data_IF_353671279471
#
_entry.id   IF_353671279471
#
_cell.length_a   1.000
_cell.length_b   1.000
_cell.length_c   1.000
_cell.angle_alpha   90.00
_cell.angle_beta   90.00
_cell.angle_gamma   90.00
#
_symmetry.space_group_name_H-M   'P 1'
#
loop_
_entity.id
_entity.type
_entity.pdbx_description
1 polymer ?
#
# COMPACT_ATOMS: atom_id res chain seq x y z
N UNK A 1 -2.32 8.97 -6.11
CA UNK A 1 -1.21 9.25 -4.96
C UNK A 1 -0.21 8.01 -4.75
N UNK A 2 0.66 8.35 -4.47
CA UNK A 2 1.83 7.22 -4.89
C UNK A 2 2.86 7.29 -3.21
N UNK A 3 2.90 6.64 -1.78
CA UNK A 3 3.80 6.68 -1.08
C UNK A 3 4.13 5.93 -0.45
N UNK A 4 5.53 6.04 0.82
CA UNK A 4 5.99 5.50 1.42
C UNK A 4 6.06 5.96 2.93
N UNK A 5 7.34 6.99 3.22
CA UNK A 5 8.01 7.75 4.27
C UNK A 5 7.74 8.96 3.57
N UNK A 6 8.70 9.61 3.44
CA UNK A 6 9.63 10.90 2.87
C UNK A 6 10.03 10.82 1.76
N UNK A 7 9.49 11.41 0.69
CA UNK A 7 9.82 11.87 -0.72
C UNK A 7 10.44 12.99 -0.97
N UNK A 8 10.74 13.87 -0.03
CA UNK A 8 11.50 15.20 -0.57
C UNK A 8 12.74 15.00 -1.21
N UNK A 9 13.54 14.44 -0.33
CA UNK A 9 14.76 13.71 -0.88
C UNK A 9 14.64 13.62 -2.42
N UNK A 10 13.92 12.71 -2.72
CA UNK A 10 13.55 12.35 -4.42
C UNK A 10 12.88 13.10 -5.45
N UNK A 11 12.74 14.47 -4.57
CA UNK A 11 12.02 15.36 -5.80
C UNK A 11 13.06 16.21 -7.06
N UNK A 12 13.75 15.57 -7.01
CA UNK A 12 15.00 15.99 -8.32
C UNK A 12 15.38 15.03 -8.75
N UNK A 13 15.50 13.75 -8.31
CA UNK A 13 15.95 12.30 -8.64
C UNK A 13 15.35 12.09 -10.16
N UNK A 14 15.89 11.95 -11.35
CA UNK A 14 14.98 11.56 -12.00
C UNK A 14 14.93 9.63 -12.38
N UNK A 15 13.85 9.28 -12.55
CA UNK A 15 13.10 8.18 -12.48
C UNK A 15 13.17 7.58 -14.32
N UNK A 16 13.79 7.34 -14.63
CA UNK A 16 13.71 6.45 -16.09
C UNK A 16 12.49 5.73 -16.21
N UNK A 17 11.74 5.75 -17.41
CA UNK A 17 10.44 5.36 -17.70
C UNK A 17 11.01 3.69 -18.14
N UNK A 18 11.27 3.24 -16.77
CA UNK A 18 11.13 1.49 -17.99
C UNK A 18 10.54 0.96 -16.08
N UNK A 19 10.03 -0.32 -16.47
CA UNK A 19 9.24 -1.49 -15.46
C UNK A 19 9.91 -1.41 -14.24
N UNK A 20 9.37 -1.16 -13.38
CA UNK A 20 9.28 -0.87 -11.74
C UNK A 20 9.48 -1.80 -11.24
N UNK A 21 10.36 -2.71 -10.49
CA UNK A 21 9.95 -3.74 -8.95
C UNK A 21 8.54 -3.76 -8.91
N UNK A 22 7.96 -2.83 -8.44
CA UNK A 22 7.00 -2.73 -7.16
C UNK A 22 6.28 -1.26 -7.39
N UNK A 23 7.47 -0.31 -7.12
CA UNK A 23 6.67 0.86 -7.08
C UNK A 23 6.22 1.45 -8.76
N UNK A 24 5.11 2.65 -8.44
CA UNK A 24 4.70 3.46 -9.20
C UNK A 24 5.75 3.58 -9.95
N UNK A 25 5.12 3.02 -11.31
CA UNK A 25 6.50 4.11 -12.12
C UNK A 25 5.85 5.55 -12.58
N UNK A 26 5.78 6.31 -12.13
CA UNK A 26 5.38 7.88 -12.39
C UNK A 26 5.65 8.54 -14.00
N UNK A 27 6.28 8.69 -14.55
CA UNK A 27 6.84 8.67 -16.06
C UNK A 27 5.51 8.07 -17.06
N UNK A 28 5.25 6.79 -16.50
CA UNK A 28 4.03 6.13 -17.18
C UNK A 28 2.80 5.80 -17.02
N UNK A 29 2.34 6.57 -15.54
CA UNK A 29 1.22 7.06 -15.38
C UNK A 29 0.64 8.50 -15.87
N UNK A 30 1.77 9.48 -15.59
CA UNK A 30 1.96 10.64 -16.00
C UNK A 30 1.54 11.00 -17.88
N UNK A 31 2.08 10.76 -18.47
CA UNK A 31 1.88 10.04 -19.91
C UNK A 31 0.77 9.49 -20.31
N UNK A 32 -0.12 9.08 -19.39
CA UNK A 32 -1.42 8.71 -19.66
C UNK A 32 -2.61 9.74 -18.75
N UNK A 33 -2.37 10.62 -18.72
CA UNK A 33 -3.26 11.29 -18.17
C UNK A 33 -3.24 11.47 -17.03
N UNK A 34 -2.51 10.55 -15.87
CA UNK A 34 -2.60 10.93 -14.58
C UNK A 34 -1.85 12.26 -13.91
N UNK A 35 -1.97 12.48 -12.65
CA UNK A 35 -1.46 13.32 -11.84
C UNK A 35 -0.94 12.23 -10.90
N UNK A 36 0.40 12.58 -10.82
CA UNK A 36 0.67 11.18 -9.90
C UNK A 36 1.63 12.27 -8.69
N UNK A 37 0.85 12.31 -7.41
CA UNK A 37 1.07 12.94 -6.05
C UNK A 37 1.80 12.36 -4.69
N UNK A 38 3.20 12.56 -4.37
CA UNK A 38 3.92 11.60 -3.50
C UNK A 38 4.32 12.68 -2.30
N UNK A 39 2.97 12.58 -0.74
CA UNK A 39 3.19 12.84 -0.03
C UNK A 39 4.51 12.63 0.95
N UNK A 40 5.15 13.92 1.72
CA UNK A 40 5.84 13.15 2.76
C UNK A 40 4.81 12.96 3.90
N UNK A 41 5.28 11.59 4.81
CA UNK A 41 4.07 11.01 5.87
C UNK A 41 5.24 11.22 7.28
N UNK A 42 5.32 11.76 7.91
CA UNK A 42 5.94 11.96 9.39
C UNK A 42 5.57 10.91 10.56
N UNK A 43 5.82 10.58 11.36
CA UNK A 43 4.91 9.89 12.33
C UNK A 43 5.45 10.15 13.75
N UNK A 44 4.30 10.09 14.72
CA UNK A 44 3.70 10.10 15.96
C UNK A 44 4.25 8.88 16.74
N UNK A 45 5.46 8.68 17.63
CA UNK A 45 4.77 7.20 18.48
C UNK A 45 3.43 7.00 18.81
N UNK A 46 3.75 5.56 18.62
CA UNK A 46 2.00 4.33 18.42
C UNK A 46 0.97 5.10 17.71
N UNK A 47 1.11 6.21 16.94
CA UNK A 47 0.50 6.85 15.57
C UNK A 47 0.49 6.53 13.89
N UNK A 48 1.09 5.12 13.40
CA UNK A 48 1.54 5.10 12.15
C UNK A 48 0.39 5.06 11.14
N UNK A 49 -0.96 4.52 11.93
CA UNK A 49 -1.85 4.68 11.17
C UNK A 49 -2.86 5.82 10.90
N UNK A 50 -2.88 6.60 11.79
CA UNK A 50 -3.41 7.44 12.33
C UNK A 50 -2.75 8.72 11.67
N UNK A 51 -1.23 9.08 11.54
CA UNK A 51 -0.53 9.60 11.05
C UNK A 51 0.04 9.56 9.66
N UNK A 52 -0.13 8.69 8.73
CA UNK A 52 -0.31 8.28 7.26
C UNK A 52 -2.26 9.04 6.85
N UNK A 53 -2.94 8.66 8.08
CA UNK A 53 -4.03 9.41 7.79
C UNK A 53 -4.34 11.06 7.22
N UNK A 54 -3.58 11.37 8.18
CA UNK A 54 -3.85 12.80 8.61
C UNK A 54 -2.96 13.69 7.46
N UNK A 55 -1.94 13.11 6.89
CA UNK A 55 -1.10 13.65 6.11
C UNK A 55 -1.46 13.28 4.84
N UNK A 56 -1.56 12.05 4.18
CA UNK A 56 -2.47 11.64 2.92
C UNK A 56 -3.78 12.20 2.51
N UNK A 57 -4.68 12.01 3.75
CA UNK A 57 -6.19 12.44 3.47
C UNK A 57 -5.92 14.15 3.03
N UNK A 58 -5.39 14.94 4.10
CA UNK A 58 -5.47 16.36 3.75
C UNK A 58 -4.53 17.26 2.27
N UNK A 59 -3.40 16.15 2.03
CA UNK A 59 -3.26 15.89 1.00
C UNK A 59 -3.95 16.21 -0.68
N UNK A 60 -4.78 15.18 0.03
CA UNK A 60 -6.21 14.55 -1.26
C UNK A 60 -6.70 15.82 -1.34
N UNK A 61 -7.37 16.31 -0.16
CA UNK A 61 -8.25 16.81 -0.22
C UNK A 61 -8.28 18.22 -0.49
N UNK A 62 -6.73 18.97 -0.65
CA UNK A 62 -6.15 20.12 -1.13
C UNK A 62 -6.21 19.55 -2.70
N UNK A 63 -5.33 19.16 -2.94
CA UNK A 63 -5.35 18.24 -4.34
C UNK A 63 -6.81 18.54 -5.22
N UNK A 64 -7.88 18.11 -4.49
CA UNK A 64 -9.38 18.14 -4.99
C UNK A 64 -9.71 19.60 -5.36
N UNK A 65 -9.00 20.34 -4.50
CA UNK A 65 -9.55 21.82 -5.11
C UNK A 65 -8.49 22.25 -6.52
N UNK A 66 -7.58 21.97 -6.27
CA UNK A 66 -7.37 22.27 -7.94
C UNK A 66 -8.30 21.74 -9.48
N UNK A 67 -8.45 23.11 -9.78
CA UNK A 67 -9.00 23.07 -11.24
C UNK A 67 -8.78 21.95 -12.20
N UNK A 68 -7.22 21.50 -12.79
CA UNK A 68 -6.70 20.79 -12.73
C UNK A 68 -6.74 19.06 -12.50
N UNK A 69 -7.31 18.95 -11.18
CA UNK A 69 -7.78 17.64 -10.99
C UNK A 69 -9.18 17.16 -10.62
N UNK A 70 -9.45 16.19 -11.36
CA UNK A 70 -10.13 15.40 -10.62
C UNK A 70 -10.72 14.86 -9.23
N UNK A 71 -11.01 15.55 -8.21
CA UNK A 71 -10.98 15.35 -6.99
C UNK A 71 -12.36 14.04 -6.80
N UNK A 72 -12.87 13.59 -7.89
CA UNK A 72 -13.53 12.70 -7.52
C UNK A 72 -13.36 10.87 -7.76
N UNK A 73 -12.13 11.24 -8.43
CA UNK A 73 -11.32 10.21 -9.66
C UNK A 73 -9.78 9.91 -9.14
N UNK A 74 -9.99 9.80 -7.79
CA UNK A 74 -8.74 9.62 -7.15
C UNK A 74 -8.45 8.37 -6.53
N UNK A 75 -7.07 7.81 -6.58
CA UNK A 75 -6.40 6.31 -6.06
C UNK A 75 -5.26 6.50 -5.31
N UNK A 76 -4.68 5.02 -4.42
CA UNK A 76 -3.84 5.16 -3.74
C UNK A 76 -2.85 3.85 -3.93
N UNK A 77 -1.71 4.26 -3.97
CA UNK A 77 -0.74 2.83 -4.37
C UNK A 77 0.38 3.31 -3.40
N UNK A 78 1.17 1.84 -2.65
CA UNK A 78 2.14 1.84 -2.10
C UNK A 78 2.93 0.08 -2.16
N UNK A 79 3.59 0.38 -1.70
CA UNK A 79 4.44 -1.13 -1.56
C UNK A 79 5.51 -1.22 -0.35
N UNK A 80 5.00 -2.24 0.82
CA UNK A 80 5.68 -2.91 1.70
C UNK A 80 5.07 -1.99 2.98
N UNK A 81 5.58 -1.41 3.79
CA UNK A 81 5.14 0.14 4.48
C UNK A 81 3.99 0.83 3.75
N UNK A 82 4.27 1.24 2.59
CA UNK A 82 3.20 1.73 1.40
C UNK A 82 2.65 0.88 1.46
N UNK A 83 1.94 0.33 0.97
CA UNK A 83 1.12 -1.25 1.17
C UNK A 83 0.36 -0.97 2.62
N UNK A 84 1.29 -1.21 3.41
CA UNK A 84 0.14 -1.35 5.15
C UNK A 84 -0.37 0.48 5.08
N UNK A 85 0.06 1.13 4.63
CA UNK A 85 -0.53 2.84 5.06
C UNK A 85 -1.88 2.65 3.84
N UNK A 86 -1.61 1.67 2.32
CA UNK A 86 -2.92 1.48 1.70
C UNK A 86 -4.24 0.98 2.19
N UNK A 87 -3.66 -0.34 2.60
CA UNK A 87 -4.27 -1.01 3.73
C UNK A 87 -4.96 -0.22 4.58
N UNK A 88 -4.25 0.71 5.33
CA UNK A 88 -4.48 1.34 6.62
C UNK A 88 -6.21 2.38 6.42
N UNK A 89 -5.54 2.83 5.23
CA UNK A 89 -6.35 4.16 4.95
C UNK A 89 -7.86 3.82 4.17
N UNK A 90 -7.26 2.91 3.32
CA UNK A 90 -9.19 2.47 2.74
C UNK A 90 -10.04 1.93 4.13
N UNK A 91 -9.03 1.36 5.28
CA UNK A 91 -10.47 1.31 6.62
C UNK A 91 -10.87 2.75 7.17
N UNK A 92 -10.63 3.88 7.39
CA UNK A 92 -10.14 5.15 7.51
C UNK A 92 -11.17 6.00 6.94
N UNK A 93 -11.20 5.71 5.25
CA UNK A 93 -12.02 6.80 4.61
C UNK A 93 -12.14 6.26 3.46
N UNK A 94 -13.46 6.67 2.66
CA UNK A 94 -13.61 6.30 1.56
C UNK A 94 -13.89 7.44 0.34
N UNK A 95 -12.31 8.55 0.27
CA UNK A 95 -12.68 9.56 -0.80
C UNK A 95 -11.62 8.80 -2.18
N UNK A 96 -11.08 7.32 -1.66
CA UNK A 96 -10.61 6.83 -2.94
C UNK A 96 -11.31 5.86 -3.49
N UNK A 97 -11.13 5.36 -4.36
CA UNK A 97 -11.93 4.84 -5.66
C UNK A 97 -11.26 3.71 -5.86
N UNK A 98 -10.23 3.39 -5.92
CA UNK A 98 -9.28 2.42 -6.27
C UNK A 98 -8.31 2.24 -5.54
N UNK A 99 -7.53 1.49 -4.88
CA UNK A 99 -6.53 1.14 -4.12
C UNK A 99 -5.44 -0.02 -4.35
N UNK A 100 -3.97 0.43 -4.52
CA UNK A 100 -3.17 -1.10 -5.04
C UNK A 100 -2.16 -1.18 -3.94
N UNK A 101 -2.33 -2.28 -2.93
CA UNK A 101 -1.05 -2.53 -1.82
C UNK A 101 -0.44 -3.51 -2.35
N UNK A 102 0.99 -3.41 -2.70
CA UNK A 102 2.08 -4.13 -2.93
C UNK A 102 3.06 -4.69 -1.68
N UNK A 103 2.78 -5.66 -1.13
CA UNK A 103 2.95 -6.79 -0.23
C UNK A 103 2.97 -6.27 1.15
N UNK A 104 1.73 -5.66 1.58
CA UNK A 104 1.34 -4.91 2.58
C UNK A 104 1.74 -5.96 4.25
N UNK A 105 1.76 -5.51 4.98
CA UNK A 105 1.50 -5.25 6.23
C UNK A 105 -0.03 -5.50 6.82
N UNK A 106 -0.76 -6.17 7.11
CA UNK A 106 -2.23 -6.14 7.22
C UNK A 106 -2.45 -6.41 8.70
N UNK A 107 -1.86 -6.93 9.33
CA UNK A 107 -2.12 -7.89 11.07
C UNK A 107 -0.45 -8.05 12.01
N UNK A 108 0.02 -6.38 12.29
CA UNK A 108 0.88 -6.27 13.44
C UNK A 108 0.83 -7.62 14.30
N UNK A 109 0.23 -7.76 14.26
CA UNK A 109 -0.12 -9.06 15.67
C UNK A 109 0.79 -10.19 15.09
N UNK A 110 0.23 -10.93 14.06
CA UNK A 110 0.61 -11.99 13.69
C UNK A 110 1.89 -11.67 12.84
N UNK A 111 2.01 -10.29 12.40
CA UNK A 111 3.70 -10.41 12.01
C UNK A 111 4.56 -10.07 12.82
N UNK A 112 4.47 -9.66 13.94
CA UNK A 112 4.89 -9.25 15.25
C UNK A 112 6.11 -10.87 15.72
N UNK A 113 6.11 -11.74 15.07
CA UNK A 113 6.44 -12.81 15.72
C UNK A 113 6.71 -13.31 14.53
N UNK A 114 6.97 -12.82 13.27
CA UNK A 114 7.72 -13.39 11.94
C UNK A 114 9.06 -12.94 12.06
N UNK A 115 9.35 -14.18 10.60
CA UNK A 115 10.77 -13.52 10.98
C UNK A 115 11.28 -12.97 8.76
N UNK A 116 11.78 -11.98 8.92
CA UNK A 116 12.13 -11.78 8.14
C UNK A 116 13.25 -12.75 7.21
N UNK A 117 12.94 -13.32 6.22
CA UNK A 117 13.15 -14.45 5.86
C UNK A 117 14.88 -14.39 5.11
N UNK A 118 14.74 -12.96 4.03
CA UNK A 118 15.83 -12.52 3.40
C UNK A 118 17.18 -11.89 4.44
N UNK A 119 16.98 -12.25 6.12
CA UNK A 119 17.79 -11.60 6.86
C UNK A 119 18.00 -12.48 7.80
N UNK A 120 17.03 -13.46 8.34
CA UNK A 120 17.15 -14.29 9.59
C UNK A 120 17.12 -13.81 10.38
N UNK A 121 16.27 -12.03 10.54
CA UNK A 121 16.07 -10.84 11.52
C UNK A 121 14.60 -11.56 12.14
N UNK A 122 14.19 -11.47 13.73
CA UNK A 122 12.85 -11.45 14.08
C UNK A 122 12.54 -9.70 13.71
N UNK A 123 11.08 -9.48 13.67
CA UNK A 123 10.41 -8.61 13.35
C UNK A 123 10.14 -7.70 14.06
N UNK A 124 10.10 -7.96 15.72
CA UNK A 124 9.64 -7.18 16.76
C UNK A 124 10.41 -5.75 17.11
N UNK A 125 11.69 -5.41 16.79
CA UNK A 125 12.16 -3.69 16.83
C UNK A 125 11.83 -3.29 15.67
N UNK A 126 11.32 -3.46 14.34
CA UNK A 126 10.81 -2.82 13.72
C UNK A 126 9.40 -2.27 13.95
N UNK A 127 8.43 -3.06 14.68
CA UNK A 127 6.91 -2.53 14.93
C UNK A 127 7.38 -1.53 16.37
N UNK A 128 8.42 -1.98 17.07
CA UNK A 128 8.42 -1.03 17.95
C UNK A 128 9.19 -0.14 18.06
N UNK A 129 10.41 0.04 17.61
CA UNK A 129 10.93 1.29 17.82
C UNK A 129 11.28 1.71 16.23
N UNK A 130 11.07 1.07 15.05
CA UNK A 130 11.46 1.76 13.76
C UNK A 130 11.10 2.25 13.01
N UNK A 131 10.66 0.99 11.83
CA UNK A 131 9.57 1.73 10.76
C UNK A 131 8.05 1.76 11.35
N UNK A 132 7.82 0.82 12.74
CA UNK A 132 6.01 1.03 12.89
C UNK A 132 6.00 2.18 13.61
N UNK A 133 7.46 1.73 14.86
CA UNK A 133 7.53 3.52 15.80
C UNK A 133 5.93 3.38 16.71
N UNK A 134 5.61 1.73 17.08
CA UNK A 134 4.54 1.65 18.05
C UNK A 134 4.77 2.19 19.22
N UNK A 135 6.26 1.81 19.52
CA UNK A 135 6.92 2.42 21.02
C UNK A 135 6.64 2.03 22.48
N UNK A 136 6.23 0.49 21.94
CA UNK A 136 6.07 -1.06 23.01
C UNK A 136 5.89 -2.17 22.63
N UNK A 137 5.96 -2.89 22.94
CA UNK A 137 6.15 -4.28 22.69
C UNK A 137 4.85 -4.72 22.56
N UNK A 138 4.23 -5.90 22.04
CA UNK A 138 2.67 -6.59 21.74
C UNK A 138 1.93 -6.48 23.14
N UNK A 139 2.50 -7.04 24.11
CA UNK A 139 1.64 -7.29 25.62
C UNK A 139 1.69 -6.07 26.25
N UNK A 140 2.01 -5.28 25.95
CA UNK A 140 2.31 -3.92 26.93
C UNK A 140 1.06 -2.75 26.42
N UNK A 141 1.31 -3.07 24.69
CA UNK A 141 -0.04 -2.28 24.27
C UNK A 141 -0.31 -2.96 23.16
N UNK A 142 -1.48 -4.64 23.54
CA UNK A 142 -2.02 -4.80 22.62
C UNK A 142 -2.90 -4.33 21.50
N UNK A 143 -3.34 -3.33 22.03
CA UNK A 143 -4.53 -2.25 21.57
C UNK A 143 -3.83 -0.97 20.63
N UNK A 144 -2.94 -1.39 20.56
CA UNK A 144 -1.99 -0.07 19.81
C UNK A 144 -1.73 -0.71 18.22
N UNK A 145 -1.49 -2.00 18.80
CA UNK A 145 -1.11 -3.25 17.23
C UNK A 145 -2.50 -3.52 16.89
N UNK A 146 -3.56 -3.64 17.57
CA UNK A 146 -4.89 -3.66 16.82
C UNK A 146 -5.29 -2.61 15.92
N UNK A 147 -5.06 -1.93 17.03
CA UNK A 147 -5.63 -0.17 16.45
C UNK A 147 -4.76 0.06 14.82
N UNK A 148 -3.46 -0.24 14.68
CA UNK A 148 -2.88 -0.07 13.76
C UNK A 148 -2.83 -1.38 12.79
N UNK A 149 -3.53 -2.21 13.05
CA UNK A 149 -3.48 -2.90 11.76
C UNK A 149 -4.56 -3.34 10.97
N UNK A 150 -4.82 -2.75 9.88
CA UNK A 150 -6.17 -2.89 9.22
C UNK A 150 -7.34 -4.01 8.89
N UNK A 151 -6.43 -4.89 9.54
CA UNK A 151 -7.54 -6.36 9.24
C UNK A 151 -8.16 -6.54 10.30
N UNK A 152 -7.93 -5.69 11.29
CA UNK A 152 -9.17 -5.64 12.33
C UNK A 152 -10.68 -4.64 11.66
N UNK A 153 -10.48 -3.49 11.09
CA UNK A 153 -10.91 -2.64 10.54
C UNK A 153 -11.41 -2.72 9.03
N UNK A 154 -11.28 -4.07 8.62
CA UNK A 154 -12.14 -4.15 7.55
C UNK A 154 -13.46 -3.74 7.51
N UNK A 155 -14.64 -4.10 7.94
CA UNK A 155 -16.01 -4.08 8.20
C UNK A 155 -16.37 -2.50 7.79
N UNK A 156 -15.35 -1.47 7.91
CA UNK A 156 -15.30 -0.20 6.98
C UNK A 156 -14.63 -0.21 5.92
N UNK A 157 -13.98 -0.58 4.96
CA UNK A 157 -13.59 -0.65 3.97
C UNK A 157 -14.95 -0.46 2.96
N UNK A 158 -14.76 -0.09 2.02
CA UNK A 158 -15.83 0.04 0.97
C UNK A 158 -14.64 0.28 -0.31
N UNK A 159 -13.59 0.76 -0.78
CA UNK A 159 -12.28 1.03 -1.34
C UNK A 159 -12.24 -0.19 -2.15
N UNK A 160 -12.35 -0.89 -3.76
CA UNK A 160 -11.89 -1.81 -4.47
C UNK A 160 -9.96 -2.25 -4.18
N UNK A 161 -9.67 -3.17 -3.57
CA UNK A 161 -8.55 -3.38 -3.19
C UNK A 161 -7.71 -4.72 -4.69
N UNK A 162 -6.60 -4.24 -5.04
CA UNK A 162 -5.54 -4.92 -5.71
C UNK A 162 -4.53 -4.87 -4.68
N UNK A 163 -4.11 -6.57 -4.25
CA UNK A 163 -2.93 -6.68 -3.22
C UNK A 163 -1.85 -7.58 -4.20
N UNK A 164 -0.49 -7.06 -4.28
CA UNK A 164 0.53 -7.85 -4.65
C UNK A 164 1.32 -8.22 -3.69
N UNK A 165 1.37 -10.00 -3.72
CA UNK A 165 2.40 -10.29 -2.75
C UNK A 165 2.79 -11.30 -3.15
N UNK A 166 4.34 -11.70 -3.51
CA UNK A 166 5.29 -12.99 -3.66
C UNK A 166 4.89 -14.01 -2.14
N UNK A 167 5.08 -15.36 -2.66
CA UNK A 167 5.60 -16.42 -2.06
C UNK A 167 6.87 -16.57 -1.61
N UNK A 168 7.59 -15.88 -2.44
CA UNK A 168 9.38 -16.12 -1.77
C UNK A 168 9.18 -14.70 -1.65
N UNK A 169 8.44 -14.11 -0.66
CA UNK A 169 8.82 -12.69 -0.26
C UNK A 169 9.79 -12.69 1.30
N UNK A 170 10.85 -12.21 1.00
CA UNK A 170 11.71 -12.62 2.37
C UNK A 170 11.95 -11.30 3.37
N UNK A 171 10.86 -10.48 3.04
CA UNK A 171 10.57 -9.16 3.81
C UNK A 171 9.58 -9.23 4.35
N UNK A 172 8.58 -8.98 4.31
CA UNK A 172 6.91 -9.34 4.35
C UNK A 172 6.62 -10.98 4.25
N UNK A 173 6.12 -11.36 5.80
CA UNK A 173 5.38 -12.71 5.41
C UNK A 173 4.06 -12.53 4.66
N UNK A 174 4.49 -13.94 3.71
CA UNK A 174 3.71 -13.31 2.26
C UNK A 174 1.78 -13.50 3.06
N UNK A 175 1.82 -14.53 4.07
CA UNK A 175 0.20 -14.30 4.36
C UNK A 175 -0.09 -13.21 5.49
N UNK A 176 0.24 -12.06 4.98
CA UNK A 176 0.08 -11.00 4.94
C UNK A 176 -1.16 -10.65 4.43
N UNK A 177 -0.55 -10.41 3.44
CA UNK A 177 -1.62 -10.41 2.19
C UNK A 177 -2.56 -11.58 1.87
N UNK A 178 -2.41 -12.57 2.56
CA UNK A 178 -3.29 -13.42 2.70
C UNK A 178 -4.69 -13.09 3.99
N UNK A 179 -4.31 -12.85 4.65
CA UNK A 179 -5.27 -12.49 5.75
C UNK A 179 -5.97 -11.55 5.16
N UNK A 180 -5.83 -10.59 4.34
CA UNK A 180 -6.39 -9.07 4.16
C UNK A 180 -7.06 -9.37 3.21
N UNK A 181 -6.25 -10.03 1.97
CA UNK A 181 -7.37 -10.85 0.90
C UNK A 181 -8.37 -11.62 1.43
N UNK A 182 -8.37 -12.65 2.10
CA UNK A 182 -9.69 -13.44 2.84
C UNK A 182 -10.35 -13.01 3.71
N UNK A 183 -9.85 -11.72 4.60
CA UNK A 183 -10.75 -11.47 5.37
C UNK A 183 -11.66 -10.64 4.09
N UNK A 184 -10.83 -9.90 3.34
CA UNK A 184 -11.65 -8.64 2.46
C UNK A 184 -13.28 -9.49 1.53
N UNK A 185 -12.50 -10.82 1.42
CA UNK A 185 -13.69 -11.91 0.39
C UNK A 185 -14.23 -12.73 1.22
N UNK A 186 -14.23 -12.80 2.56
CA UNK A 186 -15.10 -13.42 3.66
C UNK A 186 -16.52 -11.76 3.74
N UNK A 187 -15.54 -10.87 3.79
CA UNK A 187 -16.97 -9.80 3.84
C UNK A 187 -17.80 -9.40 2.75
N UNK A 188 -17.16 -10.12 1.44
CA UNK A 188 -18.17 -9.66 0.32
C UNK A 188 -17.51 -8.78 -0.10
N UNK A 189 -16.04 -8.02 -0.05
CA UNK A 189 -15.84 -6.83 -0.45
C UNK A 189 -15.00 -7.38 -1.87
N UNK A 190 -14.82 -6.07 -2.44
CA UNK A 190 -14.04 -6.27 -4.43
C UNK A 190 -12.30 -6.25 -3.95
N UNK A 191 -12.16 -7.53 -3.79
CA UNK A 191 -10.29 -7.60 -3.73
C UNK A 191 -9.80 -8.73 -4.42
N UNK A 192 -8.73 -8.06 -5.40
CA UNK A 192 -8.05 -8.90 -6.29
C UNK A 192 -6.80 -9.73 -5.56
N UNK A 193 -6.02 -10.51 -5.42
CA UNK A 193 -4.53 -10.58 -5.13
C UNK A 193 -3.94 -11.27 -6.33
N UNK A 194 -2.72 -10.43 -6.56
CA UNK A 194 -1.68 -11.10 -7.74
C UNK A 194 -0.35 -11.99 -7.05
N UNK A 195 -0.16 -13.28 -7.17
CA UNK A 195 0.95 -13.60 -6.67
C UNK A 195 1.62 -14.00 -8.09
N UNK A 196 2.71 -13.88 -8.37
CA UNK A 196 4.05 -14.43 -8.97
C UNK A 196 4.93 -15.10 -8.55
N UNK A 197 5.00 -16.06 -8.98
CA UNK A 197 5.42 -17.31 -8.03
C UNK A 197 6.74 -17.25 -8.04
N UNK A 198 7.71 -17.24 -6.96
CA UNK A 198 8.84 -17.37 -6.64
C UNK A 198 9.68 -15.93 -7.11
N UNK A 199 8.71 -14.98 -7.30
CA UNK A 199 9.05 -13.86 -7.05
C UNK A 199 9.43 -13.12 -5.30
N UNK A 200 10.42 -12.52 -5.44
CA UNK A 200 10.74 -12.10 -4.05
C UNK A 200 9.22 -10.58 -3.63
N UNK A 201 10.03 -9.93 -2.53
CA UNK A 201 9.05 -8.52 -1.97
C UNK A 201 9.33 -7.54 -3.41
N UNK A 202 10.19 -7.79 -3.86
CA UNK A 202 10.53 -6.57 -5.02
C UNK A 202 10.51 -7.29 -6.20
N UNK A 203 9.62 -7.55 -7.38
CA UNK A 203 9.60 -8.09 -8.82
C UNK A 203 11.35 -8.19 -9.10
N UNK A 204 11.65 -8.94 -9.88
CA UNK A 204 12.90 -9.55 -10.07
C UNK A 204 13.00 -9.84 -11.89
N UNK A 205 12.19 -10.18 -11.98
CA UNK A 205 11.92 -10.95 -13.60
C UNK A 205 11.21 -9.44 -14.34
N UNK A 206 11.72 -9.38 -15.39
CA UNK A 206 11.17 -8.31 -16.25
C UNK A 206 10.00 -8.38 -16.72
N UNK A 207 9.60 -9.47 -17.33
CA UNK A 207 8.47 -10.22 -17.49
C UNK A 207 7.29 -9.73 -16.94
N UNK A 208 7.81 -9.87 -15.06
CA UNK A 208 6.78 -9.89 -14.19
C UNK A 208 6.67 -8.24 -13.70
N UNK A 209 7.43 -7.88 -14.11
CA UNK A 209 7.78 -5.62 -13.66
C UNK A 209 6.82 -5.20 -14.84
N UNK A 210 6.88 -5.79 -15.95
CA UNK A 210 5.89 -5.27 -17.35
C UNK A 210 4.61 -5.82 -17.28
N UNK A 211 4.26 -6.58 -16.64
CA UNK A 211 2.76 -7.57 -16.35
C UNK A 211 2.41 -6.74 -15.51
N UNK A 212 2.58 -6.67 -14.12
CA UNK A 212 2.02 -5.92 -12.86
C UNK A 212 2.03 -4.18 -13.36
N UNK A 213 2.46 -3.64 -14.01
CA UNK A 213 2.65 -2.26 -14.08
C UNK A 213 1.39 -2.21 -15.70
N UNK A 214 1.30 -3.45 -16.55
CA UNK A 214 0.06 -3.04 -17.58
C UNK A 214 -1.27 -3.80 -16.27
N UNK A 215 -1.44 -4.38 -15.58
CA UNK A 215 -2.24 -4.92 -14.17
C UNK A 215 -2.60 -3.44 -14.05
N UNK A 216 -1.67 -2.67 -13.33
CA UNK A 216 -2.06 -1.43 -12.59
C UNK A 216 -2.42 -0.09 -13.12
N UNK A 217 -2.09 -0.58 -14.37
CA UNK A 217 -2.45 0.67 -15.62
C UNK A 217 -4.28 0.21 -15.97
N UNK A 218 -4.50 -0.71 -15.97
CA UNK A 218 -5.89 -1.53 -16.08
C UNK A 218 -7.27 -1.58 -15.53
N UNK A 219 -6.21 -1.46 -14.01
CA UNK A 219 -7.20 -1.66 -12.83
C UNK A 219 -7.70 -0.09 -12.60
N UNK A 220 -6.45 0.86 -12.64
CA UNK A 220 -6.90 2.40 -12.34
C UNK A 220 -7.85 2.82 -13.96
N UNK A 221 -7.41 2.41 -14.84
CA UNK A 221 -8.53 3.09 -16.11
C UNK A 221 -9.35 2.42 -15.93
N UNK A 222 -10.26 1.71 -15.79
CA UNK A 222 -11.22 0.62 -15.06
C UNK A 222 -12.15 1.96 -14.17
N UNK A 223 -11.34 1.77 -12.73
CA UNK A 223 -12.12 2.10 -12.08
C UNK A 223 -11.82 4.17 -12.13
N UNK A 224 -11.18 4.63 -12.55
CA UNK A 224 -11.12 6.58 -12.77
C UNK A 224 -11.31 6.85 -13.59
N UNK A 225 -11.13 6.39 -14.91
CA UNK A 225 -11.60 6.80 -16.21
C UNK A 225 -13.10 5.84 -16.58
N UNK A 226 -13.55 4.68 -16.06
CA UNK A 226 -14.52 4.06 -16.93
C UNK A 226 -14.26 3.60 -18.11
N UNK A 227 -13.54 2.97 -18.20
CA UNK A 227 -12.84 2.18 -18.90
C UNK A 227 -13.45 0.24 -18.86
N UNK A 228 -13.60 -0.44 -19.77
CA UNK A 228 -13.95 -1.61 -19.60
C UNK A 228 -12.47 -2.41 -18.65
N UNK A 229 -13.17 -3.13 -17.74
CA UNK A 229 -12.23 -4.09 -16.83
C UNK A 229 -11.35 -4.92 -17.77
N UNK A 230 -10.05 -5.69 -17.28
CA UNK A 230 -9.19 -6.45 -18.41
C UNK A 230 -10.23 -7.39 -17.93
N UNK A 231 -10.05 -8.53 -18.52
CA UNK A 231 -10.95 -10.11 -18.78
C UNK A 231 -10.09 -10.86 -17.96
#
# INVERSE_FOLDING_TARGET
MYFYETHTDDLYSYVAPAPTPSRLNISFFVSRGYAVFSPDIHYTKGNPGKDAYEYVVSAAQDLAKKRFIDGKNMAIQGQSWGGYQVCQLITMTNIFKAAWAGAPVANMTSAYGGIRWGTGLNRQFQYEKTQSRIGANLWERTDLYMQNSPLFHLPKNKTPLVIMHNDNDGAVPWYQGIEMYTGMRRLGQKVWMLNYNGEEHNLIQRKNRKDIQIREQQFFDWLLKGEKPAK
#
